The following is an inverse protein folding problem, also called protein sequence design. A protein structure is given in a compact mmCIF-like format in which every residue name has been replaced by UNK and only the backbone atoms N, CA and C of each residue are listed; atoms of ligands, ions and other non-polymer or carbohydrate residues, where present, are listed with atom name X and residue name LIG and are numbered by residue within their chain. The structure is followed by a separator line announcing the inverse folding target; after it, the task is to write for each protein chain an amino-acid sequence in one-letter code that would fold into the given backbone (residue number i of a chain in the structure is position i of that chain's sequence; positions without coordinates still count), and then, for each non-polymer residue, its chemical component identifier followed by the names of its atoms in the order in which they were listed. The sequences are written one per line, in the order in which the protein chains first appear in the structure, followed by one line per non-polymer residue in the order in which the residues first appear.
data_IF_659379572362
#
_entry.id   IF_659379572362
#
_cell.length_a   1.000
_cell.length_b   1.000
_cell.length_c   1.000
_cell.angle_alpha   90.00
_cell.angle_beta   90.00
_cell.angle_gamma   90.00
#
_symmetry.space_group_name_H-M   'P 1'
#
loop_
_entity.id
_entity.type
_entity.pdbx_description
1 polymer ?
#
# COMPACT_ATOMS: atom_id res chain seq x y z
N UNK A 1 9.56 -2.64 13.18
CA UNK A 1 9.98 -2.93 11.18
C UNK A 1 8.07 -3.09 10.94
N UNK A 2 8.09 -2.60 10.23
CA UNK A 2 6.33 -2.64 9.42
C UNK A 2 6.65 -4.23 8.40
N UNK A 3 6.31 -5.16 8.48
CA UNK A 3 6.30 -6.27 7.15
C UNK A 3 5.09 -5.91 6.33
N UNK A 4 5.05 -6.08 5.12
CA UNK A 4 3.59 -5.69 4.56
C UNK A 4 3.57 -7.67 4.06
N UNK A 5 2.21 -7.52 5.02
CA UNK A 5 1.68 -9.04 5.77
C UNK A 5 0.08 -9.47 4.93
N UNK A 6 -0.09 -8.33 4.50
CA UNK A 6 -2.16 -8.70 3.93
C UNK A 6 -1.89 -9.21 2.78
N UNK A 7 -2.97 -9.62 2.02
CA UNK A 7 -2.69 -10.66 0.99
C UNK A 7 -2.99 -9.43 -0.28
N UNK A 8 -2.55 -9.63 -1.54
CA UNK A 8 -3.18 -8.79 -2.68
C UNK A 8 -4.74 -8.89 -3.03
N UNK A 9 -5.40 -7.71 -3.17
CA UNK A 9 -6.25 -7.12 -3.43
C UNK A 9 -6.76 -6.60 -4.72
N UNK A 10 -7.55 -6.95 -5.14
CA UNK A 10 -7.48 -6.29 -6.38
C UNK A 10 -8.63 -4.66 -6.51
N UNK A 11 -8.64 -3.98 -7.33
CA UNK A 11 -9.44 -3.16 -7.36
C UNK A 11 -11.01 -3.12 -7.86
N UNK A 12 -11.53 -2.66 -7.26
CA UNK A 12 -11.70 -0.88 -7.54
C UNK A 12 -11.79 -0.57 -5.87
N UNK A 13 -12.03 -0.73 -4.91
CA UNK A 13 -11.69 -0.27 -3.25
C UNK A 13 -10.30 -0.52 -3.01
N UNK A 14 -9.77 0.67 -2.65
CA UNK A 14 -8.70 1.17 -1.84
C UNK A 14 -9.31 0.97 -0.61
N UNK A 15 -8.88 0.22 0.58
CA UNK A 15 -9.78 0.35 1.99
C UNK A 15 -9.33 1.93 2.21
N UNK A 16 -11.11 2.40 2.91
CA UNK A 16 -11.56 3.33 3.96
C UNK A 16 -11.24 3.42 5.44
N UNK A 17 -9.91 2.64 5.67
CA UNK A 17 -9.88 2.38 7.18
C UNK A 17 -8.42 3.45 6.90
N UNK A 18 -8.75 4.50 7.76
CA UNK A 18 -7.75 5.95 8.20
C UNK A 18 -6.95 5.71 8.93
N UNK A 19 -6.43 4.40 9.18
CA UNK A 19 -4.99 4.25 9.71
C UNK A 19 -4.00 3.12 9.63
N UNK A 20 -3.80 2.83 8.44
CA UNK A 20 -3.55 1.89 7.64
C UNK A 20 -2.59 2.16 6.59
N UNK A 21 -1.37 1.85 6.18
CA UNK A 21 -0.48 2.16 5.16
C UNK A 21 -0.90 0.79 4.47
N UNK A 22 -1.06 1.25 2.93
CA UNK A 22 -1.07 0.39 1.68
C UNK A 22 0.04 0.26 0.61
N UNK A 23 0.79 -0.85 0.37
CA UNK A 23 1.29 -0.96 -0.49
C UNK A 23 0.76 -1.50 -1.67
N UNK A 24 0.85 -0.57 -2.74
CA UNK A 24 0.16 -0.78 -4.49
C UNK A 24 0.96 -0.17 -5.22
N UNK A 25 0.26 -1.41 -6.25
CA UNK A 25 1.24 -1.73 -7.62
C UNK A 25 0.95 -1.16 -8.61
N UNK A 26 1.47 0.26 -9.28
CA UNK A 26 0.68 0.87 -10.09
C UNK A 26 0.86 0.80 -11.86
N UNK A 27 0.53 0.93 -12.34
CA UNK A 27 0.50 1.04 -14.05
C UNK A 27 0.91 2.06 -14.80
N UNK A 28 1.42 2.65 -14.99
CA UNK A 28 1.88 3.78 -15.79
C UNK A 28 1.32 3.75 -17.20
N UNK A 29 0.09 4.71 -17.34
CA UNK A 29 -0.90 4.07 -18.98
C UNK A 29 0.27 4.76 -20.20
N UNK A 30 1.33 5.58 -20.11
CA UNK A 30 1.78 5.84 -21.16
C UNK A 30 2.39 4.46 -21.51
N UNK A 31 3.25 4.12 -20.42
CA UNK A 31 4.51 3.24 -20.57
C UNK A 31 4.53 1.54 -20.18
N UNK A 32 3.25 1.39 -19.77
CA UNK A 32 2.62 -0.02 -19.26
C UNK A 32 4.18 -0.23 -18.05
N UNK A 33 4.68 0.27 -17.60
CA UNK A 33 5.48 0.42 -16.39
C UNK A 33 4.99 -0.09 -15.35
N UNK A 34 5.04 -1.39 -14.46
CA UNK A 34 4.78 -1.50 -13.27
C UNK A 34 5.68 -0.72 -12.17
N UNK A 35 5.12 -0.47 -11.10
CA UNK A 35 5.81 0.00 -10.39
C UNK A 35 5.52 0.01 -8.88
N UNK A 36 5.81 0.20 -7.42
CA UNK A 36 5.67 -0.16 -6.26
C UNK A 36 5.27 0.95 -5.62
N UNK A 37 4.47 1.31 -4.39
CA UNK A 37 4.49 2.43 -3.67
C UNK A 37 3.81 2.25 -2.62
N UNK A 38 4.31 2.87 -1.59
CA UNK A 38 3.45 2.73 -0.09
C UNK A 38 2.46 4.14 -0.61
N UNK A 39 0.91 3.90 -0.04
CA UNK A 39 0.16 5.17 0.61
C UNK A 39 -0.46 5.21 1.52
N UNK A 40 -0.39 6.30 1.99
CA UNK A 40 -1.25 6.50 2.97
C UNK A 40 -2.59 6.82 2.93
N UNK A 41 -3.38 7.05 4.13
CA UNK A 41 -4.89 7.63 4.37
C UNK A 41 -4.82 8.63 4.73
N UNK A 42 -4.76 10.12 4.43
CA UNK A 42 -4.89 11.65 4.87
C UNK A 42 -5.93 12.11 4.86
N UNK A 43 -6.70 12.36 5.79
CA UNK A 43 -8.12 13.37 5.51
C UNK A 43 -8.92 13.17 4.08
N UNK A 44 -9.60 11.82 4.68
CA UNK A 44 -10.13 10.80 3.48
C UNK A 44 -9.94 11.09 1.85
N UNK A 45 -8.37 10.77 1.86
CA UNK A 45 -7.51 10.43 0.95
C UNK A 45 -6.67 9.26 0.69
N UNK A 46 -6.31 8.92 -0.09
CA UNK A 46 -5.06 8.34 -0.23
C UNK A 46 -4.24 9.01 -1.05
N UNK A 47 -2.72 9.18 -0.10
CA UNK A 47 -1.40 9.98 -0.42
C UNK A 47 -0.41 9.25 -0.61
N UNK A 48 0.98 9.49 -1.98
CA UNK A 48 1.72 9.30 -1.76
C UNK A 48 2.76 9.64 -0.25
N UNK A 49 4.02 9.37 -0.02
CA UNK A 49 4.77 9.98 1.04
C UNK A 49 4.71 11.38 0.84
N UNK A 50 5.05 12.14 -0.31
CA UNK A 50 5.36 13.10 -0.33
C UNK A 50 3.97 13.70 -1.15
N UNK A 51 2.77 13.41 -0.74
CA UNK A 51 1.38 13.85 -0.41
C UNK A 51 0.58 14.23 -1.58
N UNK A 52 1.65 13.78 -2.44
CA UNK A 52 1.09 13.79 -3.61
C UNK A 52 -0.17 12.61 -4.05
N UNK A 53 -0.96 12.80 -4.90
CA UNK A 53 -2.48 12.17 -5.31
C UNK A 53 -1.95 11.20 -6.53
N UNK A 54 -2.82 9.88 -6.53
CA UNK A 54 -3.02 9.04 -7.32
C UNK A 54 -3.37 9.65 -8.79
N UNK A 55 -2.43 9.90 -9.79
CA UNK A 55 -2.36 11.04 -10.95
C UNK A 55 -3.39 9.76 -11.82
N UNK A 56 -4.44 10.81 -12.86
CA UNK A 56 -5.09 9.80 -13.90
C UNK A 56 -4.38 9.50 -14.67
N UNK A 57 -3.14 8.99 -15.08
CA UNK A 57 -2.06 8.50 -15.94
C UNK A 57 -1.58 7.38 -15.12
N UNK A 58 -2.31 6.86 -13.82
CA UNK A 58 -1.77 5.85 -13.10
C UNK A 58 -2.92 5.05 -12.96
N UNK A 59 -2.72 3.87 -13.18
CA UNK A 59 -3.98 2.70 -12.46
C UNK A 59 -3.74 1.79 -11.43
N UNK A 60 -4.30 1.74 -10.56
CA UNK A 60 -4.24 0.84 -9.17
C UNK A 60 -4.41 -0.62 -9.82
N UNK A 61 -3.11 -1.68 -9.87
CA UNK A 61 -3.34 -3.17 -10.31
C UNK A 61 -3.55 -3.96 -8.99
N UNK A 62 -3.41 -3.88 -8.25
CA UNK A 62 -3.53 -4.09 -6.97
C UNK A 62 -2.59 -3.55 -5.77
N UNK A 63 -3.16 -3.49 -4.52
CA UNK A 63 -2.85 -3.54 -2.95
C UNK A 63 -2.92 -4.34 -2.92
N UNK A 64 -1.97 -4.31 -1.20
CA UNK A 64 -1.92 -4.93 0.16
C UNK A 64 -2.01 -3.96 1.51
N UNK A 65 -2.57 -4.26 2.40
CA UNK A 65 -2.78 -3.50 3.67
C UNK A 65 -1.17 -3.73 4.54
N UNK A 66 -0.46 -2.78 4.97
CA UNK A 66 0.55 -2.62 5.76
C UNK A 66 0.68 -3.02 7.07
N UNK A 67 0.07 -3.90 7.76
CA UNK A 67 -0.02 -4.11 9.08
C UNK A 67 1.16 -3.81 10.10
N UNK A 68 1.11 -3.11 10.98
CA UNK A 68 2.06 -3.02 12.24
C UNK A 68 2.52 -4.24 13.12
N UNK A 69 3.32 -4.66 12.82
CA UNK A 69 4.22 -5.65 13.66
C UNK A 69 4.09 -5.26 15.00
N UNK A 70 3.85 -6.12 16.35
CA UNK A 70 3.23 -4.87 17.57
C UNK A 70 5.09 -5.52 17.92
N UNK A 71 5.74 -4.36 18.64
CA UNK A 71 7.15 -4.16 19.37
C UNK A 71 6.90 -5.33 20.27
N UNK A 72 7.20 -6.89 19.68
CA UNK A 72 7.20 -7.94 20.48
C UNK A 72 7.07 -9.62 19.74
N UNK A 73 6.67 -9.20 18.56
CA UNK A 73 6.78 -10.99 17.76
C UNK A 73 8.87 -10.38 17.06
N UNK A 74 9.81 -10.74 17.77
CA UNK A 74 10.66 -11.23 17.65
C UNK A 74 10.98 -12.87 17.34
N UNK A 75 9.71 -13.64 16.00
CA UNK A 75 10.23 -14.89 15.95
C UNK A 75 11.57 -15.65 16.15
N UNK A 76 11.46 -16.18 17.43
CA UNK A 76 12.54 -17.10 18.04
C UNK A 76 12.28 -18.20 17.00
N UNK A 77 13.50 -17.82 15.91
CA UNK A 77 13.61 -19.11 15.02
C UNK A 77 14.93 -19.63 16.01
N UNK A 78 13.92 -20.51 16.63
CA UNK A 78 14.37 -21.90 17.54
C UNK A 78 14.67 -23.44 16.89
N UNK A 79 15.32 -23.44 16.54
CA UNK A 79 15.81 -25.48 16.18
C UNK A 79 15.58 -25.59 14.94
#
# INVERSE_FOLDING_TARGET
MSNATGPWVLPPILPDEPRRLCLVELEHNRTGVLTYYVMRYVRSNWQFQDRLKLSSEQRVVRWALIEAVPDGETQGVDG
#
